data_IF_618233517318
#
_entry.id   IF_618233517318
#
_cell.length_a   1.000
_cell.length_b   1.000
_cell.length_c   1.000
_cell.angle_alpha   90.00
_cell.angle_beta   90.00
_cell.angle_gamma   90.00
#
_symmetry.space_group_name_H-M   'P 1'
#
loop_
_entity.id
_entity.type
_entity.pdbx_description
1 polymer ?
#
# COMPACT_ATOMS: atom_id res chain seq x y z
N UNK A 1 6.81 2.72 -9.94
CA UNK A 1 7.76 3.71 -10.79
C UNK A 1 9.67 3.40 -10.29
N UNK A 2 10.20 3.97 -11.20
CA UNK A 2 11.64 3.65 -10.44
C UNK A 2 12.20 4.60 -9.14
N UNK A 3 12.74 3.46 -8.13
CA UNK A 3 12.94 4.48 -7.11
C UNK A 3 14.03 5.84 -7.23
N UNK A 4 14.44 5.40 -8.20
CA UNK A 4 15.58 6.39 -8.84
C UNK A 4 15.25 7.13 -9.91
N UNK A 5 15.23 8.89 -9.76
CA UNK A 5 14.56 9.58 -10.61
C UNK A 5 15.66 10.88 -10.52
N UNK A 6 16.37 11.15 -11.52
CA UNK A 6 17.60 12.01 -12.21
C UNK A 6 16.85 13.40 -12.81
N UNK A 7 17.02 14.40 -12.44
CA UNK A 7 17.18 15.57 -12.41
C UNK A 7 18.11 16.27 -13.42
N UNK A 8 18.01 16.73 -14.63
CA UNK A 8 19.23 17.25 -15.23
C UNK A 8 18.85 18.86 -15.40
N UNK A 9 19.94 19.41 -14.36
CA UNK A 9 20.40 20.80 -14.70
C UNK A 9 21.20 21.52 -15.50
N UNK A 10 20.95 22.84 -16.24
CA UNK A 10 21.50 22.92 -17.54
C UNK A 10 22.96 23.08 -17.43
N UNK A 11 23.67 22.89 -18.42
CA UNK A 11 24.97 23.63 -18.22
C UNK A 11 25.35 24.18 -19.53
N UNK A 12 25.22 25.42 -19.04
CA UNK A 12 25.25 26.76 -19.85
C UNK A 12 26.75 27.26 -19.85
N UNK A 13 28.07 26.84 -19.51
CA UNK A 13 29.11 26.78 -19.18
C UNK A 13 29.91 26.86 -20.92
N UNK A 14 30.69 27.69 -21.41
CA UNK A 14 31.44 27.74 -22.60
C UNK A 14 33.32 28.06 -21.62
N UNK A 15 33.90 28.19 -22.99
CA UNK A 15 35.71 28.31 -22.96
C UNK A 15 35.71 28.72 -21.64
N UNK A 16 35.40 29.69 -20.81
CA UNK A 16 35.72 30.67 -19.46
C UNK A 16 35.37 29.36 -18.15
N UNK A 17 34.01 28.09 -18.70
CA UNK A 17 33.82 27.25 -17.53
C UNK A 17 33.22 26.59 -17.71
N UNK A 18 32.30 25.81 -16.36
CA UNK A 18 30.99 25.37 -16.49
C UNK A 18 30.41 26.61 -15.84
N UNK A 19 28.77 26.53 -16.05
CA UNK A 19 27.63 27.37 -15.41
C UNK A 19 26.44 26.49 -15.18
N UNK A 20 26.23 25.95 -14.12
CA UNK A 20 25.22 25.07 -14.10
C UNK A 20 23.91 25.92 -13.38
N UNK A 21 22.87 26.03 -13.75
CA UNK A 21 21.62 26.38 -13.80
C UNK A 21 20.50 25.60 -12.63
N UNK A 22 19.98 25.67 -11.68
CA UNK A 22 18.81 25.42 -11.08
C UNK A 22 17.90 26.16 -10.75
N UNK A 23 16.76 26.14 -11.84
CA UNK A 23 15.29 27.55 -11.56
C UNK A 23 14.06 26.64 -11.23
N UNK A 24 14.18 27.24 -10.13
CA UNK A 24 12.54 26.69 -9.29
C UNK A 24 11.54 26.30 -10.71
N UNK A 25 10.83 25.41 -10.58
CA UNK A 25 9.64 25.05 -11.59
C UNK A 25 9.51 24.84 -12.88
N UNK A 26 11.02 24.83 -13.15
CA UNK A 26 11.87 24.77 -14.58
C UNK A 26 12.31 23.94 -14.71
N UNK A 27 13.34 23.83 -14.34
CA UNK A 27 14.58 22.52 -14.16
C UNK A 27 14.13 21.60 -12.99
N UNK A 28 14.09 22.55 -11.74
CA UNK A 28 13.70 21.95 -10.52
C UNK A 28 11.71 21.61 -10.69
N UNK A 29 11.54 20.29 -10.57
CA UNK A 29 10.27 20.25 -10.66
C UNK A 29 9.43 20.73 -9.68
N UNK A 30 9.97 21.08 -8.33
CA UNK A 30 9.14 22.16 -7.42
C UNK A 30 10.25 23.47 -7.29
N UNK A 31 8.90 24.44 -6.23
CA UNK A 31 9.74 25.69 -5.73
C UNK A 31 10.67 25.58 -4.84
N UNK A 32 11.78 25.83 -5.05
CA UNK A 32 13.16 26.03 -4.38
C UNK A 32 12.73 26.95 -2.84
N UNK A 33 12.33 26.63 -1.92
CA UNK A 33 11.86 28.11 -0.60
C UNK A 33 13.52 27.22 0.43
N UNK A 34 14.46 26.55 0.40
CA UNK A 34 15.65 26.10 1.25
C UNK A 34 16.87 25.60 0.13
N UNK A 35 18.10 25.71 0.33
CA UNK A 35 18.74 24.90 0.12
C UNK A 35 19.89 24.85 1.26
N UNK A 36 20.20 23.92 1.16
CA UNK A 36 21.83 23.19 2.37
C UNK A 36 23.08 23.00 1.42
N UNK A 37 23.99 22.24 2.37
CA UNK A 37 25.19 22.10 1.58
C UNK A 37 25.85 21.21 2.49
N UNK A 38 26.59 19.84 1.91
CA UNK A 38 27.55 19.64 2.90
C UNK A 38 28.68 19.32 2.37
N UNK A 39 29.70 19.36 3.46
CA UNK A 39 31.15 19.98 3.04
C UNK A 39 31.98 18.90 4.02
N UNK A 40 33.13 18.74 3.99
CA UNK A 40 34.02 17.70 4.97
C UNK A 40 33.45 16.60 5.52
N UNK A 41 32.37 16.02 4.65
CA UNK A 41 32.36 14.82 5.27
C UNK A 41 33.31 13.94 5.37
N UNK A 42 33.19 12.60 6.22
CA UNK A 42 34.41 12.01 6.53
C UNK A 42 34.17 10.87 5.66
N UNK A 43 34.64 10.03 4.69
CA UNK A 43 34.53 8.80 3.77
C UNK A 43 33.88 7.98 4.71
N UNK A 44 33.86 7.14 6.14
CA UNK A 44 33.51 6.51 6.86
C UNK A 44 32.17 6.40 7.94
N UNK A 45 31.92 8.07 7.87
CA UNK A 45 30.78 8.28 8.38
C UNK A 45 29.95 8.57 7.78
N UNK A 46 28.14 7.26 7.45
CA UNK A 46 27.38 7.66 6.99
C UNK A 46 26.27 8.70 7.46
N UNK A 47 26.05 9.63 6.78
CA UNK A 47 24.79 10.27 7.16
C UNK A 47 23.17 10.10 6.40
N UNK A 48 22.18 10.75 6.48
CA UNK A 48 21.14 11.07 6.21
C UNK A 48 19.87 10.12 7.74
N UNK A 49 19.69 8.85 7.26
CA UNK A 49 19.10 7.46 8.41
C UNK A 49 17.62 8.61 8.44
N UNK A 50 17.00 8.88 7.99
CA UNK A 50 15.67 9.76 7.68
C UNK A 50 14.92 9.48 6.43
N UNK A 51 13.30 9.81 6.90
CA UNK A 51 12.23 10.24 5.44
C UNK A 51 12.36 11.32 5.94
N UNK A 52 10.97 11.91 5.24
CA UNK A 52 10.05 12.91 4.19
C UNK A 52 8.71 12.85 5.00
N UNK A 53 8.06 13.69 5.37
CA UNK A 53 6.36 13.21 5.40
C UNK A 53 6.18 13.75 4.11
N UNK A 54 6.40 15.00 3.78
CA UNK A 54 5.85 15.85 3.07
C UNK A 54 7.40 16.39 1.88
N UNK A 55 8.53 16.39 2.64
CA UNK A 55 9.39 17.46 1.60
C UNK A 55 9.94 16.83 0.21
N UNK A 56 10.13 17.53 -0.48
CA UNK A 56 10.77 16.95 -2.01
C UNK A 56 12.04 17.75 -2.18
N UNK A 57 13.20 16.70 -2.41
CA UNK A 57 14.60 17.27 -2.39
C UNK A 57 14.71 17.06 -3.28
N UNK A 58 16.30 17.65 -3.86
CA UNK A 58 17.11 17.41 -5.04
C UNK A 58 18.50 17.30 -4.91
N UNK A 59 19.40 16.25 -4.57
CA UNK A 59 20.55 16.62 -4.07
C UNK A 59 21.81 15.79 -5.26
N UNK A 60 22.58 16.63 -5.48
CA UNK A 60 23.79 16.57 -6.57
C UNK A 60 24.81 17.28 -5.88
N UNK A 61 26.24 16.65 -6.28
CA UNK A 61 27.38 16.72 -5.93
C UNK A 61 27.49 17.56 -6.93
N UNK A 62 28.02 19.05 -6.46
CA UNK A 62 28.48 20.27 -7.03
C UNK A 62 30.10 19.49 -7.18
N UNK A 63 31.01 18.90 -6.53
CA UNK A 63 32.17 18.15 -6.92
C UNK A 63 32.02 17.06 -6.19
N UNK A 64 33.25 16.61 -6.41
CA UNK A 64 33.65 15.30 -5.72
C UNK A 64 32.14 13.92 -6.01
N UNK A 65 31.90 13.04 -5.01
CA UNK A 65 31.33 11.99 -4.76
C UNK A 65 30.96 11.57 -3.50
N UNK A 66 29.02 11.03 -3.83
CA UNK A 66 28.63 10.02 -2.60
C UNK A 66 28.26 9.05 -3.25
N UNK A 67 28.17 7.90 -2.53
CA UNK A 67 26.97 6.83 -2.91
C UNK A 67 25.55 7.06 -1.95
N UNK A 68 24.55 6.92 -2.36
CA UNK A 68 23.34 7.06 -1.75
C UNK A 68 22.17 6.08 -1.35
N UNK A 69 21.39 5.42 -0.66
CA UNK A 69 20.68 4.46 -0.74
C UNK A 69 19.27 5.08 -0.80
N UNK A 70 18.23 4.64 -1.34
CA UNK A 70 16.50 4.69 -1.39
C UNK A 70 16.40 3.68 -0.92
N UNK A 71 15.35 4.07 0.02
CA UNK A 71 14.20 3.22 0.62
C UNK A 71 13.09 3.68 0.34
N UNK A 72 11.98 2.44 -0.15
CA UNK A 72 10.17 2.99 -0.13
C UNK A 72 9.54 1.99 0.97
N UNK A 73 10.40 1.36 1.41
CA UNK A 73 9.79 0.53 2.53
C UNK A 73 9.85 -0.54 1.38
N UNK A 74 9.33 -0.70 0.38
CA UNK A 74 9.25 -2.09 -0.46
C UNK A 74 10.71 -2.80 -1.18
N UNK A 75 11.48 -1.82 -1.61
CA UNK A 75 12.81 -1.95 -2.49
C UNK A 75 13.60 -0.97 -1.83
N UNK A 76 15.03 -1.84 -1.88
CA UNK A 76 16.25 -0.29 -1.63
C UNK A 76 17.29 -0.78 -2.60
N UNK A 77 17.63 0.73 -3.26
CA UNK A 77 18.55 0.76 -4.12
C UNK A 77 19.47 1.87 -3.87
N UNK A 78 20.97 1.56 -4.05
CA UNK A 78 22.08 2.39 -3.87
C UNK A 78 22.74 2.76 -5.60
N UNK A 79 22.27 4.64 -5.40
CA UNK A 79 23.60 4.98 -6.44
C UNK A 79 24.50 5.79 -6.23
N UNK A 80 25.17 6.13 -7.02
CA UNK A 80 26.53 7.04 -7.29
C UNK A 80 26.12 8.54 -7.65
N UNK A 81 26.20 9.26 -7.16
CA UNK A 81 26.07 10.99 -7.55
C UNK A 81 27.45 11.55 -7.90
N UNK A 82 27.54 11.92 -8.68
CA UNK A 82 29.38 11.80 -9.30
C UNK A 82 29.06 13.68 -10.35
N UNK A 83 28.23 13.51 -10.68
CA UNK A 83 28.03 14.59 -12.01
C UNK A 83 27.69 15.82 -11.25
N UNK A 84 28.18 16.75 -11.53
CA UNK A 84 27.61 18.57 -10.99
C UNK A 84 26.34 19.28 -11.42
N UNK A 85 25.89 18.27 -12.96
CA UNK A 85 24.58 18.73 -13.43
C UNK A 85 23.56 17.77 -13.18
N UNK A 86 23.58 16.83 -12.00
CA UNK A 86 22.35 15.65 -12.05
C UNK A 86 22.10 15.49 -10.92
N UNK A 87 20.57 15.70 -10.72
CA UNK A 87 20.73 15.28 -9.03
C UNK A 87 19.87 14.56 -9.49
N UNK A 88 19.58 13.78 -7.99
CA UNK A 88 18.78 12.45 -7.44
C UNK A 88 17.40 13.17 -6.79
N UNK A 89 16.46 13.06 -7.29
CA UNK A 89 15.27 13.20 -6.78
C UNK A 89 14.85 12.42 -5.09
N UNK A 90 14.49 12.93 -4.45
CA UNK A 90 13.94 12.26 -3.42
C UNK A 90 12.62 12.81 -2.31
N UNK A 91 11.66 12.06 -3.17
CA UNK A 91 10.48 12.59 -2.94
C UNK A 91 10.27 11.94 -1.39
N UNK A 92 9.05 12.64 -0.86
CA UNK A 92 8.53 11.80 0.25
C UNK A 92 8.64 10.67 0.85
N UNK A 93 8.20 10.19 1.84
CA UNK A 93 8.34 8.96 2.13
C UNK A 93 9.35 7.93 1.58
N UNK A 94 10.76 8.95 1.43
CA UNK A 94 11.56 7.76 1.18
C UNK A 94 12.50 7.86 1.80
N UNK A 95 13.07 6.58 2.69
CA UNK A 95 14.38 6.67 3.65
C UNK A 95 15.60 6.94 2.68
N UNK A 96 16.22 7.83 3.11
CA UNK A 96 17.63 7.71 2.24
C UNK A 96 19.06 7.97 3.94
N UNK A 97 20.11 7.19 2.81
CA UNK A 97 21.64 7.27 3.51
C UNK A 97 22.27 7.70 2.57
N UNK A 98 23.25 8.33 3.10
CA UNK A 98 24.66 8.85 2.37
C UNK A 98 25.72 8.21 2.97
N UNK A 99 26.83 7.29 1.83
CA UNK A 99 28.01 7.24 2.22
C UNK A 99 28.77 7.00 1.40
N UNK A 100 30.20 7.14 1.66
CA UNK A 100 31.48 6.89 0.32
C UNK A 100 31.80 8.05 0.30
N UNK A 101 32.09 9.14 0.52
CA UNK A 101 32.25 10.15 0.39
C UNK A 101 33.43 10.68 -0.12
N UNK A 102 33.96 11.66 -1.26
CA UNK A 102 34.56 11.27 -1.54
C UNK A 102 35.62 12.84 -0.83
N UNK A 103 36.83 12.63 -0.39
CA UNK A 103 37.61 13.98 0.38
C UNK A 103 36.94 15.56 -0.46
N UNK A 104 36.90 15.34 -1.42
CA UNK A 104 37.01 17.16 -2.31
C UNK A 104 35.09 17.00 -2.31
N UNK A 105 34.18 15.73 -1.91
CA UNK A 105 33.12 16.14 -2.02
C UNK A 105 32.09 17.53 -1.19
N UNK A 106 31.84 18.39 -2.10
CA UNK A 106 30.42 19.30 -2.17
C UNK A 106 29.27 18.70 -2.20
N UNK A 107 28.33 18.44 -1.50
CA UNK A 107 27.03 17.97 -1.75
C UNK A 107 25.88 19.57 -1.74
N UNK A 108 25.25 19.77 -2.33
CA UNK A 108 23.69 20.77 -2.50
C UNK A 108 22.97 19.84 -2.55
N UNK A 109 21.83 20.43 -1.78
CA UNK A 109 20.64 19.91 -1.90
C UNK A 109 19.50 20.73 -1.52
N UNK A 110 18.52 21.29 -2.80
CA UNK A 110 17.69 22.30 -2.85
C UNK A 110 16.34 21.19 -2.42
N UNK A 111 15.44 22.12 -1.69
CA UNK A 111 14.19 21.77 -0.90
C UNK A 111 13.01 22.22 -1.09
N UNK A 112 11.76 21.68 -1.22
CA UNK A 112 10.61 22.42 -1.51
C UNK A 112 10.00 22.90 -0.37
N UNK A 113 10.34 22.91 1.02
CA UNK A 113 10.16 23.99 2.18
C UNK A 113 11.19 24.23 2.99
N UNK A 114 10.79 25.16 4.14
CA UNK A 114 11.34 25.35 4.91
C UNK A 114 12.12 24.30 5.97
N UNK A 115 12.70 24.50 7.20
CA UNK A 115 13.45 23.43 7.80
C UNK A 115 12.10 23.14 8.86
N UNK A 116 11.26 22.22 8.74
CA UNK A 116 10.64 21.30 9.75
C UNK A 116 10.89 20.22 10.50
N UNK A 117 10.88 20.55 11.77
CA UNK A 117 11.33 18.92 12.55
C UNK A 117 10.07 17.66 12.34
N UNK A 118 8.80 18.75 12.44
CA UNK A 118 7.86 17.65 12.29
C UNK A 118 7.43 16.79 11.01
N UNK A 119 8.15 16.89 9.75
CA UNK A 119 8.36 16.58 8.95
C UNK A 119 9.36 15.31 8.69
N UNK A 120 10.27 15.07 9.66
CA UNK A 120 11.38 14.37 10.10
C UNK A 120 10.52 13.17 10.34
N UNK A 121 10.73 11.70 9.82
CA UNK A 121 10.83 10.33 10.82
C UNK A 121 12.28 9.87 10.64
N UNK A 122 13.04 9.65 11.86
CA UNK A 122 14.34 9.44 12.08
C UNK A 122 14.33 8.17 13.18
N UNK A 123 13.09 7.51 12.89
CA UNK A 123 13.35 6.27 13.55
C UNK A 123 13.24 5.16 12.02
N UNK A 124 14.27 4.25 11.77
CA UNK A 124 13.64 3.26 11.05
C UNK A 124 12.13 2.26 10.86
N UNK A 125 11.80 1.91 12.19
CA UNK A 125 10.93 0.80 12.37
C UNK A 125 9.86 2.09 12.39
N UNK A 126 9.32 3.18 12.83
CA UNK A 126 8.43 4.46 12.67
C UNK A 126 8.03 4.31 10.63
N UNK A 127 9.52 4.64 10.09
CA UNK A 127 9.35 5.23 8.89
C UNK A 127 8.60 3.82 8.16
N UNK A 128 8.84 2.59 8.54
CA UNK A 128 8.41 1.12 7.97
C UNK A 128 6.62 1.64 8.66
N UNK A 129 6.41 1.82 9.38
CA UNK A 129 5.15 1.75 10.09
C UNK A 129 4.41 2.64 9.63
N UNK A 130 5.02 3.54 9.23
CA UNK A 130 3.97 5.01 8.04
C UNK A 130 4.09 4.44 7.05
N UNK A 131 5.40 4.17 5.85
CA UNK A 131 5.08 3.81 4.36
C UNK A 131 4.00 2.15 4.55
N UNK A 132 4.21 1.54 5.63
CA UNK A 132 2.74 0.60 5.54
C UNK A 132 1.52 0.50 6.37
N UNK A 133 1.14 1.75 6.30
CA UNK A 133 -0.42 2.53 6.99
C UNK A 133 -0.92 1.88 5.76
N UNK A 134 -2.27 1.06 6.33
CA UNK A 134 -3.22 1.09 5.36
C UNK A 134 -4.07 2.43 4.57
N UNK A 135 -4.26 2.05 3.32
CA UNK A 135 -4.48 2.99 2.07
C UNK A 135 -6.17 2.86 2.21
N UNK A 136 -6.49 4.45 2.75
CA UNK A 136 -8.23 4.51 2.61
C UNK A 136 -8.15 5.40 1.75
N UNK A 137 -9.29 5.14 0.58
CA UNK A 137 -9.31 6.21 -0.07
C UNK A 137 -10.67 7.71 0.41
N UNK A 138 -10.18 8.63 -0.07
CA UNK A 138 -10.98 9.61 0.43
C UNK A 138 -12.60 9.84 0.31
N UNK A 139 -13.17 8.63 -0.40
CA UNK A 139 -14.36 8.77 -0.92
C UNK A 139 -14.75 7.32 -0.31
N UNK A 140 -14.31 6.82 0.54
CA UNK A 140 -15.20 5.49 1.96
C UNK A 140 -15.31 6.06 2.92
N UNK A 141 -16.42 5.55 3.49
CA UNK A 141 -17.21 5.72 4.87
C UNK A 141 -16.08 4.79 5.72
N UNK A 142 -15.36 4.66 6.46
CA UNK A 142 -14.17 3.84 7.35
C UNK A 142 -14.52 4.19 8.91
N UNK A 143 -14.96 3.15 9.68
CA UNK A 143 -15.13 3.52 10.78
C UNK A 143 -14.44 2.79 12.01
N UNK A 144 -13.92 1.61 11.43
CA UNK A 144 -13.01 0.79 11.91
C UNK A 144 -11.78 1.25 12.26
N UNK A 145 -11.06 0.86 13.29
CA UNK A 145 -10.45 1.20 13.83
C UNK A 145 -9.25 0.09 13.78
N UNK A 146 -9.43 -1.24 13.29
CA UNK A 146 -8.90 -2.60 13.25
C UNK A 146 -8.43 -3.02 11.92
N UNK A 147 -7.64 -2.33 11.25
CA UNK A 147 -7.54 -2.90 9.79
C UNK A 147 -5.71 -2.98 9.76
N UNK A 148 -5.09 -3.60 9.18
CA UNK A 148 -3.69 -4.39 9.10
C UNK A 148 -3.19 -3.57 8.16
N UNK A 149 -1.71 -3.37 8.57
CA UNK A 149 -0.40 -2.54 7.04
C UNK A 149 -0.81 -3.34 6.23
N UNK A 150 -0.66 -2.34 5.09
CA UNK A 150 -0.81 -2.78 3.62
C UNK A 150 -1.90 -2.54 2.96
N UNK A 151 -2.85 -3.03 3.68
CA UNK A 151 -4.54 -3.10 3.38
C UNK A 151 -5.42 -1.71 2.66
N UNK A 152 -5.63 -2.13 1.45
CA UNK A 152 -6.23 -0.96 0.38
C UNK A 152 -7.65 -0.79 0.73
N UNK A 153 -8.34 0.11 1.08
CA UNK A 153 -9.56 0.11 0.62
C UNK A 153 -10.11 1.38 -0.21
N UNK A 154 -10.93 0.95 -1.02
CA UNK A 154 -11.10 2.03 -2.41
C UNK A 154 -12.41 2.65 -2.22
N UNK A 155 -12.39 3.59 -2.95
CA UNK A 155 -13.70 4.72 -2.79
C UNK A 155 -15.10 3.75 -2.84
N UNK A 156 -15.78 4.09 -1.82
CA UNK A 156 -17.82 4.11 -1.64
C UNK A 156 -17.83 2.57 -1.12
N UNK A 157 -16.48 2.12 -0.48
CA UNK A 157 -16.87 0.88 0.84
C UNK A 157 -17.00 1.61 1.76
N UNK A 158 -17.99 0.62 2.87
CA UNK A 158 -18.11 1.31 4.21
C UNK A 158 -18.25 -0.04 5.09
N UNK A 159 -17.42 0.29 5.94
CA UNK A 159 -16.80 -0.86 7.46
C UNK A 159 -17.29 0.12 8.62
N UNK A 160 -18.19 -0.76 8.76
CA UNK A 160 -18.53 -0.72 10.78
C UNK A 160 -17.41 -0.62 11.20
N UNK A 161 -17.60 0.04 12.25
CA UNK A 161 -16.66 0.28 13.41
C UNK A 161 -16.16 -1.17 14.06
N UNK A 162 -16.41 -1.82 14.16
CA UNK A 162 -15.98 -3.43 15.01
C UNK A 162 -15.47 -4.03 13.90
N UNK A 163 -15.54 -4.11 12.67
CA UNK A 163 -15.06 -5.39 11.85
C UNK A 163 -13.54 -5.17 12.41
N UNK A 164 -13.02 -6.61 11.84
CA UNK A 164 -11.55 -6.55 12.02
C UNK A 164 -10.84 -7.35 10.16
N UNK A 165 -10.35 -6.27 10.08
CA UNK A 165 -9.08 -6.83 8.77
C UNK A 165 -7.85 -6.85 8.64
N UNK A 166 -7.65 -8.00 8.29
CA UNK A 166 -5.98 -8.25 8.76
C UNK A 166 -5.07 -7.40 7.64
N UNK A 167 -3.99 -7.74 7.38
CA UNK A 167 -2.22 -7.00 6.78
C UNK A 167 -2.57 -7.76 5.21
N UNK A 168 -2.21 -6.40 4.20
CA UNK A 168 -1.96 -6.90 2.61
C UNK A 168 -3.58 -7.00 2.01
N UNK A 169 -4.45 -6.68 3.09
CA UNK A 169 -5.81 -6.98 2.12
C UNK A 169 -6.13 -6.01 0.86
N UNK A 170 -7.14 -6.52 -0.05
CA UNK A 170 -7.68 -5.35 -0.50
C UNK A 170 -9.10 -5.02 -0.84
N UNK A 171 -9.97 -4.20 -0.52
CA UNK A 171 -11.36 -4.21 -0.24
C UNK A 171 -11.66 -3.11 -1.30
N UNK A 172 -11.91 -3.73 -2.68
CA UNK A 172 -12.27 -3.17 -4.01
C UNK A 172 -13.55 -2.03 -3.58
N UNK A 173 -13.72 -0.88 -4.61
CA UNK A 173 -14.75 -0.15 -4.49
C UNK A 173 -16.24 -0.77 -4.14
N UNK A 174 -17.31 -0.22 -4.02
CA UNK A 174 -18.52 -0.45 -3.34
C UNK A 174 -18.84 -1.81 -2.83
N UNK A 175 -17.97 -1.60 -1.37
CA UNK A 175 -18.09 -3.05 -0.67
C UNK A 175 -18.76 -2.52 1.01
N UNK A 176 -19.47 -3.13 1.69
CA UNK A 176 -20.02 -3.23 2.58
C UNK A 176 -19.94 -4.44 3.71
N UNK A 177 -19.10 -3.57 4.58
CA UNK A 177 -18.34 -4.64 5.97
C UNK A 177 -19.36 -4.75 7.00
N UNK A 178 -19.87 -5.32 7.58
CA UNK A 178 -20.58 -5.03 9.13
C UNK A 178 -19.84 -5.26 10.10
N UNK A 179 -20.42 -5.81 11.54
CA UNK A 179 -19.46 -5.61 12.82
C UNK A 179 -18.48 -6.61 12.95
N UNK A 180 -19.84 -7.61 12.79
CA UNK A 180 -19.26 -8.68 13.39
C UNK A 180 -18.69 -9.35 12.24
N UNK A 181 -17.82 -9.33 11.82
CA UNK A 181 -16.86 -9.42 10.38
C UNK A 181 -15.43 -9.78 10.89
N UNK A 182 -14.80 -10.83 10.25
CA UNK A 182 -13.23 -10.99 10.75
C UNK A 182 -12.65 -11.33 9.52
N UNK A 183 -11.61 -10.63 8.78
CA UNK A 183 -11.00 -10.34 7.53
C UNK A 183 -9.59 -10.93 7.88
N UNK A 184 -8.84 -11.91 7.39
CA UNK A 184 -7.41 -12.25 7.70
C UNK A 184 -6.70 -11.81 6.81
N UNK A 185 -5.52 -12.59 6.62
CA UNK A 185 -4.42 -11.55 5.55
C UNK A 185 -4.55 -11.82 4.63
N UNK A 186 -3.91 -11.01 3.52
CA UNK A 186 -3.88 -10.96 1.92
C UNK A 186 -5.35 -11.77 0.80
N UNK A 187 -6.44 -11.05 2.08
CA UNK A 187 -7.31 -11.52 1.33
C UNK A 187 -8.06 -10.55 0.65
N UNK A 188 -8.66 -11.01 -0.38
CA UNK A 188 -9.10 -9.80 -2.16
C UNK A 188 -10.79 -9.97 -1.92
N UNK A 189 -11.28 -8.77 -2.17
CA UNK A 189 -12.60 -8.77 -1.82
C UNK A 189 -13.07 -7.92 -3.18
N UNK A 190 -13.54 -8.68 -4.28
CA UNK A 190 -13.76 -7.83 -5.34
C UNK A 190 -15.15 -6.78 -5.07
N UNK A 191 -15.62 -5.55 -6.37
CA UNK A 191 -16.40 -4.86 -5.57
C UNK A 191 -18.01 -5.08 -6.19
N UNK A 192 -19.11 -4.35 -5.45
CA UNK A 192 -20.08 -5.06 -5.05
C UNK A 192 -20.38 -6.00 -4.36
N UNK A 193 -19.50 -6.61 -3.41
CA UNK A 193 -19.64 -7.57 -2.52
C UNK A 193 -20.00 -7.16 -0.84
N UNK A 194 -20.99 -7.71 -0.22
CA UNK A 194 -21.49 -7.36 0.86
C UNK A 194 -21.37 -8.11 1.94
N UNK A 195 -20.21 -8.06 3.27
CA UNK A 195 -20.02 -8.79 4.20
C UNK A 195 -20.68 -8.42 5.15
N UNK A 196 -21.74 -8.97 5.67
CA UNK A 196 -22.87 -9.36 6.64
C UNK A 196 -22.25 -9.70 7.54
N UNK A 197 -22.67 -9.41 8.96
CA UNK A 197 -22.44 -10.18 10.44
C UNK A 197 -22.74 -11.69 10.47
N UNK A 198 -21.60 -11.89 11.12
CA UNK A 198 -21.60 -13.14 11.14
C UNK A 198 -20.63 -13.93 9.94
N UNK A 199 -19.61 -13.66 9.38
CA UNK A 199 -19.08 -13.85 8.11
C UNK A 199 -17.18 -13.67 8.49
N UNK A 200 -17.00 -14.86 8.44
CA UNK A 200 -15.05 -14.56 8.54
C UNK A 200 -14.83 -14.97 7.30
N UNK A 201 -13.61 -14.39 6.71
CA UNK A 201 -12.95 -14.90 6.14
C UNK A 201 -11.66 -15.12 6.45
N UNK A 202 -11.17 -16.20 6.29
CA UNK A 202 -9.77 -16.80 6.62
C UNK A 202 -8.16 -16.02 5.59
N UNK A 203 -6.91 -16.61 5.69
CA UNK A 203 -6.28 -15.93 4.91
C UNK A 203 -6.41 -16.14 3.51
N UNK A 204 -5.60 -15.49 2.95
CA UNK A 204 -5.60 -15.80 0.62
C UNK A 204 -6.59 -16.23 0.36
N UNK A 205 -7.59 -15.69 1.04
CA UNK A 205 -9.31 -16.08 0.51
C UNK A 205 -9.70 -14.96 -0.56
N UNK A 206 -9.95 -15.63 -1.52
CA UNK A 206 -10.67 -14.35 -2.77
C UNK A 206 -12.07 -14.19 -2.84
N UNK A 207 -12.38 -13.44 -3.25
CA UNK A 207 -13.84 -13.06 -2.85
C UNK A 207 -14.18 -12.28 -4.73
N UNK A 208 -14.57 -13.22 -5.40
CA UNK A 208 -14.98 -12.17 -6.83
C UNK A 208 -16.07 -11.02 -6.97
N UNK A 209 -16.22 -10.34 -7.78
CA UNK A 209 -17.41 -9.49 -8.13
C UNK A 209 -18.09 -9.50 -7.66
N UNK A 210 -19.31 -8.96 -7.55
CA UNK A 210 -20.83 -9.22 -6.90
C UNK A 210 -21.03 -10.39 -6.00
N UNK A 211 -19.96 -10.96 -5.29
CA UNK A 211 -20.19 -12.05 -4.63
C UNK A 211 -21.49 -11.89 -3.62
N UNK A 212 -22.60 -12.65 -3.55
CA UNK A 212 -23.54 -12.33 -2.40
C UNK A 212 -23.49 -13.26 -1.41
N UNK A 213 -22.80 -13.20 -0.04
CA UNK A 213 -23.28 -13.97 1.07
C UNK A 213 -24.58 -13.24 1.63
N UNK A 214 -25.00 -13.99 2.28
CA UNK A 214 -26.29 -14.03 2.89
C UNK A 214 -26.07 -14.39 4.67
N UNK A 215 -26.87 -13.69 5.44
CA UNK A 215 -26.75 -14.09 7.22
C UNK A 215 -28.21 -14.53 7.84
N UNK A 216 -29.07 -14.78 6.95
CA UNK A 216 -30.44 -15.06 7.62
C UNK A 216 -30.93 -16.06 6.84
N UNK A 217 -31.63 -17.25 7.31
CA UNK A 217 -31.80 -18.30 6.93
C UNK A 217 -33.58 -18.20 6.11
N UNK A 218 -34.01 -17.20 7.05
CA UNK A 218 -35.63 -17.12 7.08
C UNK A 218 -36.01 -15.87 7.04
N UNK A 219 -35.21 -14.87 6.21
CA UNK A 219 -35.33 -13.05 6.27
C UNK A 219 -36.81 -13.22 6.32
N UNK A 220 -37.44 -12.08 6.75
CA UNK A 220 -38.73 -11.48 7.13
C UNK A 220 -38.40 -10.00 7.67
N UNK A 221 -39.04 -9.22 6.55
CA UNK A 221 -39.29 -7.64 7.60
C UNK A 221 -39.15 -7.55 9.09
N UNK A 222 -38.40 -7.02 9.56
CA UNK A 222 -38.44 -6.34 11.00
C UNK A 222 -38.39 -7.61 12.04
N UNK A 223 -37.87 -9.17 11.42
CA UNK A 223 -37.94 -9.87 12.26
C UNK A 223 -36.34 -10.59 12.06
N UNK A 224 -35.58 -10.64 13.11
CA UNK A 224 -34.38 -11.02 13.20
C UNK A 224 -34.22 -12.01 13.90
N UNK A 225 -33.32 -13.51 13.82
CA UNK A 225 -33.01 -14.40 14.52
C UNK A 225 -32.26 -13.69 15.75
N UNK A 226 -32.28 -14.28 16.53
CA UNK A 226 -31.58 -14.33 17.96
C UNK A 226 -29.98 -14.03 17.96
N UNK A 227 -29.90 -15.12 16.50
CA UNK A 227 -28.47 -14.87 16.24
C UNK A 227 -28.11 -15.47 14.84
N UNK A 228 -27.31 -14.66 14.28
CA UNK A 228 -27.03 -14.71 12.83
C UNK A 228 -26.02 -16.29 12.46
N UNK A 229 -26.43 -16.86 11.67
CA UNK A 229 -25.83 -18.10 11.39
C UNK A 229 -24.38 -17.78 10.58
N UNK A 230 -23.34 -18.46 11.49
CA UNK A 230 -21.83 -18.00 10.98
C UNK A 230 -21.46 -18.84 9.68
N UNK A 231 -21.26 -17.92 8.65
CA UNK A 231 -20.37 -18.23 7.39
C UNK A 231 -18.61 -18.46 7.41
N UNK A 232 -18.00 -19.14 7.17
CA UNK A 232 -17.15 -19.35 7.28
C UNK A 232 -16.20 -19.39 5.74
N UNK A 233 -15.35 -18.52 5.21
CA UNK A 233 -14.48 -19.28 4.10
C UNK A 233 -12.78 -19.37 4.69
N UNK A 234 -12.94 -20.41 4.56
CA UNK A 234 -11.31 -21.12 5.13
C UNK A 234 -10.09 -20.72 3.93
N UNK A 235 -8.91 -20.96 4.35
CA UNK A 235 -7.98 -20.47 3.45
C UNK A 235 -7.77 -20.63 2.60
N UNK A 236 -7.36 -20.08 1.83
CA UNK A 236 -6.90 -20.33 0.75
C UNK A 236 -8.32 -20.07 -0.31
N UNK A 237 -9.30 -20.62 0.03
CA UNK A 237 -10.71 -20.91 -1.00
C UNK A 237 -11.19 -19.13 -1.89
N UNK A 238 -11.57 -19.76 -3.11
CA UNK A 238 -11.82 -18.91 -4.31
C UNK A 238 -13.56 -18.84 -4.11
N UNK A 239 -14.17 -17.75 -4.30
CA UNK A 239 -15.11 -17.40 -4.59
C UNK A 239 -15.80 -16.90 -5.96
N UNK A 240 -16.24 -17.69 -7.30
CA UNK A 240 -16.19 -17.17 -8.18
C UNK A 240 -16.95 -16.21 -8.33
N UNK A 241 -16.69 -14.86 -9.21
CA UNK A 241 -17.87 -13.74 -9.80
C UNK A 241 -19.51 -13.99 -9.45
N UNK A 242 -20.13 -13.63 -8.53
CA UNK A 242 -21.41 -13.38 -8.83
C UNK A 242 -21.77 -14.79 -8.25
N UNK A 243 -21.20 -15.45 -7.16
CA UNK A 243 -21.61 -16.75 -6.83
C UNK A 243 -22.30 -16.24 -5.42
N UNK A 244 -23.65 -16.68 -5.36
CA UNK A 244 -24.29 -16.82 -4.30
C UNK A 244 -24.32 -17.93 -2.52
N UNK A 245 -23.80 -17.17 -1.68
CA UNK A 245 -23.83 -18.59 -0.51
C UNK A 245 -24.38 -18.44 0.23
N UNK A 246 -25.46 -19.08 0.85
CA UNK A 246 -26.77 -19.38 1.61
C UNK A 246 -25.73 -19.47 3.42
N UNK A 247 -26.38 -19.01 4.25
CA UNK A 247 -25.88 -18.76 5.02
C UNK A 247 -25.57 -20.27 5.89
N UNK A 248 -24.43 -20.15 7.10
CA UNK A 248 -23.94 -21.22 8.03
C UNK A 248 -23.66 -22.24 7.53
N UNK A 249 -22.84 -21.87 6.36
CA UNK A 249 -22.34 -23.10 5.71
C UNK A 249 -20.64 -22.51 5.72
N UNK A 250 -19.57 -23.48 5.52
CA UNK A 250 -18.38 -23.26 5.49
C UNK A 250 -18.12 -23.66 3.88
N UNK A 251 -16.89 -23.02 3.56
CA UNK A 251 -16.30 -22.94 2.51
C UNK A 251 -14.90 -23.52 2.70
N UNK A 252 -14.78 -25.02 2.30
CA UNK A 252 -13.25 -25.53 2.46
C UNK A 252 -12.37 -24.84 2.07
N UNK A 253 -11.00 -25.60 2.62
CA UNK A 253 -9.60 -24.51 2.58
C UNK A 253 -9.25 -24.95 0.80
N UNK A 254 -8.88 -23.81 -0.03
CA UNK A 254 -8.74 -24.40 -1.17
C UNK A 254 -9.24 -24.25 -2.16
N UNK A 255 -10.71 -24.26 -1.65
CA UNK A 255 -12.02 -24.64 -2.48
C UNK A 255 -12.29 -24.02 -4.02
N UNK A 256 -12.83 -24.37 -5.08
CA UNK A 256 -13.04 -23.21 -6.03
C UNK A 256 -14.92 -23.40 -6.20
N UNK A 257 -15.08 -22.17 -5.71
CA UNK A 257 -16.46 -22.03 -6.25
C UNK A 257 -16.93 -21.07 -7.81
N UNK A 258 -17.11 -21.82 -8.28
CA UNK A 258 -17.26 -21.00 -9.87
C UNK A 258 -17.96 -19.91 -10.16
N UNK A 259 -18.29 -19.11 -10.61
CA UNK A 259 -19.29 -17.96 -10.82
C UNK A 259 -20.68 -18.41 -11.26
N UNK A 260 -21.05 -17.42 -10.74
CA UNK A 260 -22.85 -17.61 -10.55
C UNK A 260 -23.23 -18.97 -9.63
N UNK A 261 -22.18 -19.69 -9.02
CA UNK A 261 -22.86 -20.86 -8.45
C UNK A 261 -23.32 -20.31 -7.03
N UNK A 262 -24.75 -21.25 -6.66
CA UNK A 262 -25.66 -21.15 -5.85
C UNK A 262 -25.09 -21.89 -4.65
N UNK A 263 -24.30 -21.61 -3.69
CA UNK A 263 -23.65 -22.72 -2.59
C UNK A 263 -24.93 -22.81 -1.37
N UNK A 264 -25.47 -23.64 -1.41
CA UNK A 264 -26.67 -24.53 -0.55
C UNK A 264 -25.99 -25.02 0.56
N UNK A 265 -25.19 -25.56 0.71
CA UNK A 265 -24.00 -26.82 1.58
C UNK A 265 -22.68 -26.83 2.14
N UNK A 266 -21.66 -26.67 2.82
CA UNK A 266 -20.94 -27.21 3.24
C UNK A 266 -20.07 -27.52 1.65
N UNK A 267 -18.58 -26.48 1.88
CA UNK A 267 -17.90 -27.60 0.36
C UNK A 267 -16.86 -28.21 1.24
N UNK A 268 -16.45 -28.61 0.70
CA UNK A 268 -15.20 -29.74 0.94
C UNK A 268 -14.12 -29.27 0.64
N UNK A 269 -12.73 -29.31 2.01
CA UNK A 269 -11.54 -28.93 1.11
C UNK A 269 -11.23 -29.55 -0.18
N UNK A 270 -10.61 -28.49 -1.31
CA UNK A 270 -9.77 -28.40 -2.42
C UNK A 270 -11.18 -28.49 -3.84
N UNK A 271 -12.33 -28.54 -3.21
CA UNK A 271 -13.61 -29.14 -4.05
C UNK A 271 -13.55 -28.14 -4.88
N UNK A 272 -14.40 -27.84 -6.05
CA UNK A 272 -14.90 -27.64 -6.75
C UNK A 272 -16.20 -27.27 -7.31
N UNK A 273 -16.93 -26.62 -7.25
CA UNK A 273 -18.74 -26.10 -7.02
C UNK A 273 -19.04 -25.63 -7.97
N UNK A 274 -20.09 -25.88 -8.82
CA UNK A 274 -20.53 -25.41 -9.68
C UNK A 274 -22.08 -25.19 -9.82
N UNK A 275 -22.72 -24.55 -10.45
CA UNK A 275 -24.31 -24.32 -10.75
C UNK A 275 -25.56 -24.06 -9.63
N UNK A 276 -26.26 -24.11 -9.65
CA UNK A 276 -27.47 -23.83 -8.92
C UNK A 276 -28.44 -25.03 -8.92
N UNK A 277 -28.74 -25.81 -7.59
CA UNK A 277 -27.78 -25.99 -6.49
C UNK A 277 -26.60 -26.18 -6.93
N UNK A 278 -25.17 -25.04 -5.97
CA UNK A 278 -24.08 -25.88 -6.61
C UNK A 278 -23.93 -27.29 -6.46
N UNK A 279 -22.93 -28.35 -7.62
CA UNK A 279 -22.69 -29.72 -7.06
C UNK A 279 -21.31 -29.45 -7.24
N UNK A 280 -20.69 -30.67 -6.25
CA UNK A 280 -19.00 -31.17 -6.98
C UNK A 280 -18.94 -31.68 -8.35
N UNK A 281 -18.04 -30.79 -8.80
CA UNK A 281 -17.64 -31.21 -10.09
C UNK A 281 -16.14 -32.09 -10.54
N UNK A 282 -15.45 -31.59 -9.51
CA UNK A 282 -13.81 -32.23 -9.07
C UNK A 282 -13.44 -31.06 -7.94
N UNK A 283 -11.91 -31.84 -8.05
CA UNK A 283 -10.75 -31.00 -7.03
C UNK A 283 -9.64 -30.38 -7.89
N UNK A 284 -9.23 -28.90 -7.13
CA UNK A 284 -8.31 -28.90 -7.85
C UNK A 284 -6.92 -29.59 -7.17
#
# INVERSE_FOLDING_TARGET
>A
MSLIEWVELPNLGDDRGSLIVAESNKNVPFEVKRFYYILDAKPDVPRGFHAHKELMQLAFCIKGSCNMIMDNGVEKQQVRIDKSNVGLMIPPMIWHEMHDFSEDCVMLVLASAQYDEADYIRDYDEFMNEVNKPFIHPLSDVMSTTIGQKTKIWQYSVILPKAVIGENCNICAHTLIENDVVIGNNVTVKSGVYIWDGITLKDDVFIGPCVTFTNDKKPRSKQYPDEFPKTIVEEGASIGANATLLPGITIGKNALVGAGAVVTKNVPENAIMVGNPAVIKGYV
#
